data_IF_405899353165
#
_entry.id   IF_405899353165
#
_cell.length_a   1.000
_cell.length_b   1.000
_cell.length_c   1.000
_cell.angle_alpha   90.00
_cell.angle_beta   90.00
_cell.angle_gamma   90.00
#
_symmetry.space_group_name_H-M   'P 1'
#
loop_
_entity.id
_entity.type
_entity.pdbx_description
1 polymer ?
#
# COMPACT_ATOMS: atom_id res chain seq x y z
N UNK A 1 7.86 1.82 7.27
CA UNK A 1 6.31 2.34 6.84
C UNK A 1 6.84 1.27 5.26
N UNK A 2 7.16 1.38 4.39
CA UNK A 2 7.46 0.40 3.32
C UNK A 2 7.08 -1.03 3.50
N UNK A 3 7.83 -1.53 5.12
CA UNK A 3 8.53 -2.81 5.49
C UNK A 3 6.47 -3.24 6.16
N UNK A 4 5.58 -2.29 6.68
CA UNK A 4 4.23 -2.34 6.94
C UNK A 4 3.77 -2.67 5.68
N UNK A 5 3.33 -1.61 4.75
CA UNK A 5 3.23 -2.38 3.47
C UNK A 5 2.85 -3.86 3.34
N UNK A 6 4.52 -3.94 3.28
CA UNK A 6 4.82 -5.56 2.69
C UNK A 6 4.25 -6.60 3.43
N UNK A 7 4.21 -5.97 5.23
CA UNK A 7 3.58 -7.03 5.99
C UNK A 7 2.08 -7.58 5.75
N UNK A 8 1.48 -6.17 5.21
CA UNK A 8 0.03 -6.08 5.23
C UNK A 8 -0.12 -6.70 3.84
N UNK A 9 0.43 -6.49 2.89
CA UNK A 9 -0.25 -7.34 1.85
C UNK A 9 0.69 -8.70 1.65
N UNK A 10 1.71 -9.35 2.31
CA UNK A 10 1.74 -10.70 2.95
C UNK A 10 0.80 -11.13 4.00
N UNK A 11 0.19 -11.15 4.41
CA UNK A 11 -0.72 -11.19 5.56
C UNK A 11 -1.79 -11.39 5.03
N UNK A 12 -2.37 -10.26 4.13
CA UNK A 12 -3.73 -10.03 3.49
C UNK A 12 -4.14 -10.36 1.88
N UNK A 13 -2.82 -10.43 1.58
CA UNK A 13 -2.74 -10.49 -0.11
C UNK A 13 -3.02 -8.95 -0.50
N UNK A 14 -3.44 -8.01 -0.15
CA UNK A 14 -2.88 -6.59 -0.61
C UNK A 14 -3.66 -5.61 -0.09
N UNK A 15 -3.41 -4.46 0.15
CA UNK A 15 -3.46 -3.24 0.95
C UNK A 15 -4.23 -2.14 0.56
N UNK A 16 -5.21 -1.64 1.53
CA UNK A 16 -6.78 -1.02 0.63
C UNK A 16 -5.76 0.48 1.47
N UNK A 17 -6.12 1.89 1.49
CA UNK A 17 -6.24 3.15 1.65
C UNK A 17 -6.97 3.04 2.82
N UNK A 18 -7.72 2.26 3.19
CA UNK A 18 -8.63 2.31 4.52
C UNK A 18 -7.71 1.91 5.47
N UNK A 19 -7.00 0.24 5.00
CA UNK A 19 -6.08 -0.39 5.99
C UNK A 19 -5.11 0.25 5.98
N UNK A 20 -4.39 0.93 5.38
CA UNK A 20 -3.07 1.40 5.67
C UNK A 20 -3.13 2.42 6.68
N UNK A 21 -4.29 3.22 6.36
CA UNK A 21 -4.78 4.84 7.25
C UNK A 21 -4.78 4.21 8.88
N UNK A 22 -5.37 2.99 8.46
CA UNK A 22 -5.97 2.24 10.32
C UNK A 22 -4.88 1.79 11.07
N UNK A 23 -3.87 0.91 9.75
CA UNK A 23 -2.70 0.64 10.50
C UNK A 23 -1.02 1.77 11.10
N UNK A 24 -1.73 2.85 10.12
CA UNK A 24 -0.75 4.17 10.48
C UNK A 24 -1.44 4.89 11.69
N UNK A 25 -2.24 4.81 11.96
CA UNK A 25 -3.11 6.00 13.16
C UNK A 25 -2.90 7.63 12.18
N UNK A 26 -3.09 7.63 11.09
CA UNK A 26 -2.95 8.26 10.23
C UNK A 26 -3.89 9.23 9.56
N UNK A 27 -4.22 10.20 9.25
CA UNK A 27 -4.98 10.92 8.53
C UNK A 27 -5.29 10.31 6.50
N UNK A 28 -6.39 10.33 6.25
CA UNK A 28 -6.28 9.55 4.65
C UNK A 28 -5.49 10.24 3.52
N UNK A 29 -4.88 11.54 3.63
CA UNK A 29 -4.04 12.27 3.07
C UNK A 29 -2.78 11.57 3.08
N UNK A 30 -2.11 11.20 4.41
CA UNK A 30 -0.95 10.54 4.46
C UNK A 30 -0.36 9.69 3.77
N UNK A 31 -1.62 8.48 4.46
CA UNK A 31 -1.76 7.21 3.83
C UNK A 31 -1.83 6.92 1.98
N UNK A 32 -2.37 7.87 1.72
CA UNK A 32 -2.67 8.09 0.67
C UNK A 32 -1.40 8.42 -0.71
N UNK A 33 -0.96 9.58 0.06
CA UNK A 33 0.69 10.04 -0.63
C UNK A 33 1.75 8.95 -0.28
N UNK A 34 1.48 7.95 0.56
CA UNK A 34 2.60 7.09 0.71
C UNK A 34 2.05 6.04 0.26
N UNK A 35 0.77 5.35 -0.40
CA UNK A 35 0.55 4.26 -1.28
C UNK A 35 1.11 4.99 -3.09
N UNK A 36 0.39 6.63 -3.28
CA UNK A 36 1.10 6.89 -4.40
C UNK A 36 2.40 6.94 -4.79
N UNK A 37 3.45 7.38 -3.67
CA UNK A 37 4.99 6.96 -3.82
C UNK A 37 5.21 5.47 -3.94
N UNK A 38 4.67 4.76 -2.98
CA UNK A 38 4.82 2.90 -3.55
C UNK A 38 5.07 2.89 -4.86
N UNK A 39 3.88 2.98 -5.39
CA UNK A 39 3.07 3.25 -6.53
C UNK A 39 4.56 3.81 -7.55
N UNK A 40 4.64 4.41 -7.46
CA UNK A 40 5.94 5.44 -8.15
C UNK A 40 7.54 4.61 -8.20
N UNK A 41 7.33 4.57 -7.21
CA UNK A 41 8.69 3.87 -6.73
C UNK A 41 8.64 2.22 -7.41
N UNK A 42 7.69 1.92 -7.92
CA UNK A 42 7.24 0.20 -8.38
C UNK A 42 7.25 -0.38 -7.85
N UNK A 43 7.06 -0.33 -6.13
CA UNK A 43 7.52 -1.06 -5.26
C UNK A 43 5.95 -2.07 -5.29
N UNK A 44 4.81 -1.02 -5.28
CA UNK A 44 3.39 -1.55 -5.55
C UNK A 44 2.74 -1.33 -6.10
N UNK A 45 1.66 -1.91 -6.84
CA UNK A 45 1.14 -2.20 -8.54
C UNK A 45 -0.47 -1.85 -7.53
N UNK A 46 -0.99 -0.84 -8.18
CA UNK A 46 -2.81 -0.17 -7.85
C UNK A 46 -3.44 -1.01 -8.86
N UNK A 47 -4.40 -1.55 -8.08
CA UNK A 47 -5.24 -3.04 -8.88
C UNK A 47 -6.44 -2.04 -9.57
N UNK A 48 -7.80 -2.73 -10.70
CA UNK A 48 -8.84 -1.69 -10.81
C UNK A 48 -9.68 -1.26 -9.61
N UNK A 49 -9.67 -2.19 -8.41
CA UNK A 49 -10.52 -2.21 -6.89
C UNK A 49 -9.43 -1.44 -6.23
N UNK A 50 -9.13 -0.35 -6.47
CA UNK A 50 -8.30 0.15 -5.38
C UNK A 50 -7.05 -0.07 -4.46
N UNK A 51 -7.15 -1.87 -4.48
CA UNK A 51 -6.20 -2.55 -3.55
C UNK A 51 -4.69 -2.17 -4.12
N UNK A 52 -3.87 -2.37 -3.36
CA UNK A 52 -2.43 -2.48 -3.89
C UNK A 52 -1.80 -3.92 -3.50
N UNK A 53 -1.47 -4.66 -4.60
CA UNK A 53 -0.23 -5.82 -4.21
C UNK A 53 1.30 -5.27 -4.59
N UNK A 54 2.43 -6.20 -4.07
CA UNK A 54 3.56 -5.95 -3.96
C UNK A 54 3.89 -6.06 -5.88
N UNK A 55 4.73 -5.25 -6.50
CA UNK A 55 5.02 -5.47 -8.02
C UNK A 55 6.15 -6.35 -8.02
N UNK A 56 5.56 -7.98 -8.61
CA UNK A 56 6.63 -9.22 -8.40
C UNK A 56 8.32 -8.05 -9.43
N UNK A 57 9.03 -8.58 -9.41
CA UNK A 57 10.44 -7.87 -9.80
C UNK A 57 10.31 -9.24 -10.97
N UNK A 58 10.07 -8.42 -12.32
CA UNK A 58 10.68 -9.48 -13.49
C UNK A 58 12.19 -9.02 -13.56
#
# INVERSE_FOLDING_TARGET
VRDRVGAIIANEGAVTLARLRDELGTSRKYAEALLEHLDQARYTKRLPDDRRVLRRRG
#
